data_IF_038772045718
#
_entry.id   IF_038772045718
#
_cell.length_a   1.000
_cell.length_b   1.000
_cell.length_c   1.000
_cell.angle_alpha   90.00
_cell.angle_beta   90.00
_cell.angle_gamma   90.00
#
_symmetry.space_group_name_H-M   'P 1'
#
loop_
_entity.id
_entity.type
_entity.pdbx_description
1 polymer ?
#
# COMPACT_ATOMS: atom_id res chain seq x y z
N UNK A 1 -14.37 -32.78 -9.51
CA UNK A 1 -12.88 -32.92 -9.36
C UNK A 1 -12.68 -32.59 -7.32
N UNK A 2 -12.31 -33.32 -6.51
CA UNK A 2 -12.52 -33.30 -5.48
C UNK A 2 -11.98 -31.96 -4.26
N UNK A 3 -10.65 -32.07 -4.79
CA UNK A 3 -10.27 -30.73 -4.36
C UNK A 3 -9.70 -29.54 -5.06
N UNK A 4 -9.19 -29.01 -4.34
CA UNK A 4 -8.21 -27.33 -4.69
C UNK A 4 -6.82 -27.22 -4.32
N UNK A 5 -6.46 -26.30 -4.90
CA UNK A 5 -4.80 -25.52 -4.32
C UNK A 5 -5.45 -24.53 -3.93
N UNK A 6 -5.39 -24.48 -2.05
CA UNK A 6 -5.96 -23.25 -1.16
C UNK A 6 -5.00 -22.88 -0.86
N UNK A 7 -4.85 -21.47 -0.13
CA UNK A 7 -4.03 -20.83 0.03
C UNK A 7 -3.77 -20.70 1.66
N UNK A 8 -2.71 -20.97 2.01
CA UNK A 8 -2.48 -21.13 3.52
C UNK A 8 -3.00 -20.06 3.90
N UNK A 9 -3.98 -19.43 5.49
CA UNK A 9 -4.00 -18.02 5.98
C UNK A 9 -2.68 -18.32 7.92
N UNK A 10 -1.63 -17.80 7.79
CA UNK A 10 -0.30 -18.13 8.63
C UNK A 10 -0.80 -16.59 9.26
N UNK A 11 -1.76 -16.91 10.61
CA UNK A 11 -2.04 -15.62 11.53
C UNK A 11 -0.34 -15.04 11.93
N UNK A 12 0.47 -15.76 11.80
CA UNK A 12 2.11 -15.39 12.25
C UNK A 12 2.33 -14.63 11.31
N UNK A 13 2.23 -13.23 11.05
CA UNK A 13 3.26 -12.26 10.19
C UNK A 13 4.71 -12.31 10.44
N UNK A 14 4.70 -13.38 9.86
CA UNK A 14 6.34 -13.19 9.61
C UNK A 14 7.01 -12.51 8.15
N UNK A 15 7.54 -11.18 8.11
CA UNK A 15 8.02 -10.18 7.49
C UNK A 15 9.31 -11.23 6.43
N UNK A 16 8.93 -11.38 5.60
CA UNK A 16 9.32 -12.14 3.81
C UNK A 16 9.24 -13.70 3.99
N UNK A 17 8.19 -14.10 4.39
CA UNK A 17 7.27 -15.20 3.99
C UNK A 17 7.00 -15.69 2.91
N UNK A 18 7.16 -16.41 2.25
CA UNK A 18 6.48 -16.87 0.62
C UNK A 18 4.99 -17.33 1.14
N UNK A 19 4.16 -16.87 0.11
CA UNK A 19 2.85 -17.26 0.26
C UNK A 19 2.78 -19.03 0.22
N UNK A 20 2.41 -19.92 1.07
CA UNK A 20 2.17 -21.31 1.25
C UNK A 20 1.21 -21.15 0.63
N UNK A 21 0.87 -22.76 -0.07
CA UNK A 21 -0.60 -23.07 -1.07
C UNK A 21 -0.42 -24.33 -0.37
N UNK A 22 -1.59 -25.21 -0.15
CA UNK A 22 -1.75 -26.84 0.33
C UNK A 22 -2.37 -27.27 -0.87
N UNK A 23 -2.24 -28.33 -0.94
CA UNK A 23 -2.89 -29.87 -1.56
C UNK A 23 -3.95 -29.79 -1.03
N UNK A 24 -5.25 -29.48 -1.16
CA UNK A 24 -6.66 -30.01 -0.21
C UNK A 24 -7.02 -31.35 -1.02
N UNK A 25 -7.00 -32.22 -0.94
CA UNK A 25 -7.46 -33.39 -1.48
C UNK A 25 -8.32 -33.74 -2.02
N UNK A 26 -9.49 -33.62 -0.29
CA UNK A 26 -10.67 -33.19 -0.23
C UNK A 26 -11.35 -33.25 1.52
N UNK A 27 -12.46 -32.47 1.31
CA UNK A 27 -13.03 -32.03 2.45
C UNK A 27 -14.16 -32.84 2.60
N UNK A 28 -14.57 -33.58 3.59
CA UNK A 28 -15.89 -34.47 3.41
C UNK A 28 -16.55 -34.75 5.17
N UNK A 29 -17.71 -35.76 4.68
CA UNK A 29 -18.32 -35.51 6.27
C UNK A 29 -19.06 -37.21 6.19
N UNK A 30 -17.87 -37.69 7.28
CA UNK A 30 -19.08 -38.92 7.69
C UNK A 30 -20.21 -39.14 8.00
N UNK A 31 -20.63 -39.98 7.36
CA UNK A 31 -22.44 -40.22 7.30
C UNK A 31 -22.91 -40.60 8.75
N UNK A 32 -21.82 -41.40 9.06
CA UNK A 32 -22.18 -42.33 10.49
C UNK A 32 -22.02 -41.52 12.07
N UNK A 33 -21.26 -40.37 11.78
CA UNK A 33 -21.36 -39.56 13.15
C UNK A 33 -21.22 -38.20 12.50
N UNK A 34 -21.52 -37.72 11.31
CA UNK A 34 -21.44 -35.93 10.82
C UNK A 34 -20.17 -35.33 10.96
N UNK A 35 -18.99 -35.86 11.80
CA UNK A 35 -18.00 -35.29 11.95
C UNK A 35 -17.71 -34.62 10.43
N UNK A 36 -16.62 -34.16 10.23
CA UNK A 36 -16.20 -33.26 9.28
C UNK A 36 -14.97 -33.35 9.33
N UNK A 37 -14.07 -34.26 7.78
CA UNK A 37 -12.68 -33.98 8.27
C UNK A 37 -11.79 -33.70 6.70
N UNK A 38 -10.35 -32.85 6.84
CA UNK A 38 -9.90 -32.68 5.52
C UNK A 38 -8.56 -34.14 5.40
N UNK A 39 -8.15 -33.73 3.96
CA UNK A 39 -7.04 -34.67 3.84
C UNK A 39 -6.36 -33.34 2.62
N UNK A 40 -4.85 -33.13 2.89
CA UNK A 40 -4.16 -32.11 2.25
C UNK A 40 -2.28 -32.73 2.74
N UNK A 41 -2.13 -31.92 1.83
CA UNK A 41 -1.00 -32.15 1.61
C UNK A 41 0.19 -30.21 1.49
N UNK A 42 1.45 -30.18 1.74
CA UNK A 42 2.19 -28.71 1.48
C UNK A 42 2.76 -29.33 0.77
N UNK A 43 3.37 -30.69 0.18
CA UNK A 43 4.37 -30.27 -0.99
C UNK A 43 4.08 -31.80 -1.51
N UNK A 44 3.00 -32.29 -1.64
CA UNK A 44 2.77 -33.77 -2.00
C UNK A 44 3.92 -35.34 -1.70
N UNK A 45 4.19 -34.78 -0.91
CA UNK A 45 5.35 -35.61 -0.08
C UNK A 45 4.68 -36.73 0.92
N UNK A 46 3.96 -35.59 1.66
CA UNK A 46 3.42 -36.22 2.94
C UNK A 46 2.14 -35.82 2.97
N UNK A 47 0.84 -36.66 3.71
CA UNK A 47 -0.09 -36.72 3.66
C UNK A 47 -0.37 -35.83 5.10
N UNK A 48 -1.30 -34.86 5.64
CA UNK A 48 -1.75 -34.26 6.89
C UNK A 48 -3.80 -34.44 6.67
N UNK A 49 -4.15 -34.47 7.90
CA UNK A 49 -5.35 -34.59 8.57
C UNK A 49 -5.82 -33.90 9.09
N UNK A 50 -6.93 -34.18 9.66
CA UNK A 50 -7.96 -33.47 10.58
C UNK A 50 -9.24 -33.18 10.59
N UNK A 51 -9.75 -32.59 11.68
CA UNK A 51 -10.91 -32.31 11.81
C UNK A 51 -11.07 -31.41 10.88
N UNK A 52 -12.38 -30.89 10.21
CA UNK A 52 -12.64 -29.39 9.58
C UNK A 52 -13.88 -28.93 9.47
N UNK A 53 -13.64 -27.58 9.81
CA UNK A 53 -14.70 -26.65 10.11
C UNK A 53 -14.73 -25.72 8.78
N UNK A 54 -15.98 -25.53 8.10
CA UNK A 54 -15.98 -24.92 6.98
C UNK A 54 -16.56 -23.48 7.22
N UNK A 55 -16.17 -22.47 7.43
CA UNK A 55 -16.95 -21.23 7.61
C UNK A 55 -16.93 -20.30 6.20
N UNK A 56 -17.99 -19.99 6.13
CA UNK A 56 -17.59 -19.02 4.65
C UNK A 56 -16.96 -19.27 3.83
N UNK A 57 -15.69 -18.70 3.06
CA UNK A 57 -14.73 -19.49 1.98
C UNK A 57 -13.49 -19.55 3.18
N UNK A 58 -13.66 -19.94 4.21
CA UNK A 58 -12.29 -20.45 4.84
C UNK A 58 -12.56 -21.78 5.65
N UNK A 59 -11.40 -22.72 5.54
CA UNK A 59 -11.76 -23.88 6.27
C UNK A 59 -10.47 -23.59 7.27
N UNK A 60 -11.02 -24.45 8.91
CA UNK A 60 -10.16 -24.04 9.82
C UNK A 60 -9.76 -25.41 10.25
N UNK A 61 -8.85 -26.16 9.78
CA UNK A 61 -8.30 -27.48 10.73
C UNK A 61 -7.68 -27.59 12.24
N UNK A 62 -8.20 -28.54 12.49
CA UNK A 62 -7.50 -29.26 13.67
C UNK A 62 -7.23 -30.48 13.99
N UNK A 63 -6.36 -30.71 14.41
CA UNK A 63 -6.60 -31.97 15.11
C UNK A 63 -7.36 -33.41 15.19
N UNK A 64 -7.52 -34.12 14.88
CA UNK A 64 -8.53 -35.33 14.77
C UNK A 64 -8.49 -35.77 16.36
N UNK A 65 -9.65 -36.15 17.11
CA UNK A 65 -9.44 -37.04 18.26
C UNK A 65 -9.28 -38.55 17.97
N UNK A 66 -8.07 -39.34 18.36
CA UNK A 66 -7.77 -40.11 17.88
C UNK A 66 -8.80 -41.36 17.52
N UNK A 67 -9.73 -41.59 17.70
CA UNK A 67 -10.74 -42.73 17.54
C UNK A 67 -11.10 -42.19 15.75
N UNK A 68 -11.16 -41.02 15.36
CA UNK A 68 -11.31 -40.85 14.23
C UNK A 68 -10.04 -40.73 12.85
N UNK A 69 -8.84 -41.29 13.65
CA UNK A 69 -7.94 -41.81 12.52
C UNK A 69 -9.04 -42.86 11.36
N UNK A 70 -9.15 -43.85 11.97
CA UNK A 70 -9.39 -44.99 10.88
C UNK A 70 -10.25 -44.66 10.25
N UNK A 71 -11.79 -43.52 10.53
CA UNK A 71 -12.52 -42.92 9.70
C UNK A 71 -11.89 -42.53 8.26
N UNK A 72 -11.04 -41.79 8.53
CA UNK A 72 -10.14 -40.79 7.05
C UNK A 72 -9.44 -41.41 6.50
N UNK A 73 -8.49 -43.24 7.28
CA UNK A 73 -7.52 -44.00 6.55
C UNK A 73 -8.44 -44.62 5.84
N UNK A 74 -9.88 -44.80 5.86
CA UNK A 74 -10.68 -45.65 5.12
C UNK A 74 -11.24 -44.84 4.11
N UNK A 75 -11.39 -43.40 4.12
CA UNK A 75 -11.93 -42.92 2.98
C UNK A 75 -10.50 -42.59 2.49
N UNK A 76 -9.60 -42.24 2.51
CA UNK A 76 -8.59 -42.25 1.66
C UNK A 76 -8.37 -43.33 0.79
N UNK A 77 -8.17 -44.68 1.20
CA UNK A 77 -7.93 -45.59 0.46
C UNK A 77 -9.64 -45.72 -0.65
N UNK A 78 -10.79 -45.61 -0.04
CA UNK A 78 -12.50 -45.41 -0.56
C UNK A 78 -12.27 -44.53 -2.20
N UNK A 79 -11.41 -43.24 -1.55
CA UNK A 79 -11.49 -42.27 -2.37
C UNK A 79 -10.59 -42.62 -3.86
N UNK A 80 -9.56 -43.08 -3.46
CA UNK A 80 -8.53 -43.91 -4.76
C UNK A 80 -9.26 -44.72 -6.01
N UNK A 81 -10.15 -45.56 -5.07
CA UNK A 81 -10.99 -46.59 -5.63
C UNK A 81 -12.33 -45.90 -6.52
N UNK A 82 -12.77 -44.86 -5.69
CA UNK A 82 -13.82 -43.80 -6.28
C UNK A 82 -15.22 -44.38 -5.71
N UNK A 83 -15.17 -45.02 -4.62
CA UNK A 83 -16.11 -46.28 -3.64
C UNK A 83 -16.01 -45.47 -2.45
N UNK A 84 -16.70 -44.13 -2.25
CA UNK A 84 -16.94 -43.96 -0.38
C UNK A 84 -18.25 -43.35 -0.38
N UNK A 85 -18.77 -43.05 -1.52
CA UNK A 85 -20.37 -42.51 -1.59
C UNK A 85 -21.35 -43.25 -0.44
N UNK A 86 -21.21 -44.25 -0.21
CA UNK A 86 -22.26 -44.91 0.58
C UNK A 86 -21.92 -44.58 1.76
N UNK A 87 -21.33 -43.77 2.55
CA UNK A 87 -20.45 -43.89 3.93
C UNK A 87 -19.79 -42.13 4.23
N UNK A 88 -19.55 -41.35 3.28
CA UNK A 88 -18.85 -39.93 3.20
C UNK A 88 -19.60 -39.51 2.29
N UNK A 89 -19.88 -38.14 2.68
CA UNK A 89 -20.70 -37.03 1.77
C UNK A 89 -19.53 -35.59 1.36
N UNK A 90 -19.05 -35.58 0.24
CA UNK A 90 -18.25 -34.60 -0.18
C UNK A 90 -18.24 -33.12 -0.24
N UNK A 91 -17.66 -32.48 0.64
CA UNK A 91 -18.16 -31.09 0.76
C UNK A 91 -17.45 -30.53 -0.24
N UNK A 92 -18.07 -29.49 -1.00
CA UNK A 92 -17.61 -28.59 -2.35
C UNK A 92 -17.04 -27.57 -1.93
N UNK A 93 -15.27 -27.38 -2.45
CA UNK A 93 -14.15 -26.17 -2.22
C UNK A 93 -14.39 -25.36 -3.76
N UNK A 94 -15.60 -25.10 -4.22
CA UNK A 94 -15.53 -24.02 -5.33
C UNK A 94 -15.52 -22.59 -4.53
N UNK A 95 -16.41 -22.74 -3.82
CA UNK A 95 -16.33 -20.89 -2.43
C UNK A 95 -14.69 -20.60 -1.44
N UNK A 96 -13.83 -21.81 -1.58
CA UNK A 96 -12.78 -21.64 -0.72
C UNK A 96 -11.78 -21.33 -1.20
N UNK A 97 -11.34 -20.62 -0.88
CA UNK A 97 -10.43 -19.78 -1.09
C UNK A 97 -9.07 -19.04 -0.05
N UNK A 98 -9.30 -19.43 1.31
CA UNK A 98 -7.99 -20.00 2.69
C UNK A 98 -8.83 -21.41 3.16
N UNK A 99 -7.55 -21.60 3.95
CA UNK A 99 -7.45 -22.38 4.80
C UNK A 99 -6.42 -22.11 6.08
N UNK A 100 -6.98 -22.37 7.45
CA UNK A 100 -6.17 -21.84 8.67
C UNK A 100 -5.86 -23.20 9.31
N UNK A 101 -4.83 -23.72 9.62
CA UNK A 101 -4.37 -24.78 10.47
C UNK A 101 -3.76 -24.37 11.61
N UNK A 102 -4.81 -24.71 13.01
CA UNK A 102 -4.33 -24.28 13.71
C UNK A 102 -3.29 -25.28 14.51
N UNK A 103 -3.80 -26.65 14.18
CA UNK A 103 -2.83 -27.89 14.94
C UNK A 103 -2.64 -28.82 13.29
N UNK A 104 -1.37 -29.31 13.36
CA UNK A 104 -1.34 -30.48 12.10
C UNK A 104 -0.55 -31.76 12.47
N UNK A 105 -1.47 -32.78 12.16
CA UNK A 105 -1.36 -34.16 12.25
C UNK A 105 -0.74 -35.16 10.98
N UNK A 106 -0.06 -36.09 11.37
CA UNK A 106 0.87 -36.53 10.03
C UNK A 106 -0.45 -37.65 9.80
N UNK A 107 -0.86 -37.65 8.86
CA UNK A 107 -2.20 -39.14 8.63
C UNK A 107 -1.28 -40.29 7.87
N UNK A 108 -0.97 -41.22 8.91
CA UNK A 108 0.01 -42.75 8.81
C UNK A 108 -0.93 -43.45 8.13
N UNK A 109 -0.77 -43.08 6.69
CA UNK A 109 -1.22 -44.06 5.15
C UNK A 109 -1.04 -44.55 4.92
N UNK A 110 -0.86 -46.05 4.48
CA UNK A 110 0.06 -46.55 3.06
C UNK A 110 -0.58 -46.25 1.91
N UNK A 111 -0.54 -44.81 1.26
CA UNK A 111 -1.20 -45.10 0.04
C UNK A 111 -0.17 -43.72 -1.07
N UNK A 112 -0.50 -43.98 -2.69
CA UNK A 112 0.60 -42.94 -3.65
C UNK A 112 -0.46 -41.49 -3.65
N UNK A 113 0.01 -40.63 -2.99
CA UNK A 113 -0.39 -39.12 -2.71
C UNK A 113 -0.28 -38.75 -4.24
N UNK A 114 0.71 -38.98 -5.24
CA UNK A 114 0.73 -38.93 -6.08
C UNK A 114 -1.15 -39.22 -7.58
N UNK A 115 -0.84 -40.40 -7.17
CA UNK A 115 -2.42 -40.54 -7.66
C UNK A 115 -3.55 -39.95 -6.96
N UNK A 116 -3.24 -40.02 -5.57
CA UNK A 116 -4.47 -39.10 -4.89
C UNK A 116 -4.29 -37.68 -5.66
N UNK A 117 -3.36 -36.67 -5.87
CA UNK A 117 -3.26 -35.62 -6.58
C UNK A 117 -3.76 -35.61 -8.08
N UNK A 118 -3.17 -36.72 -8.75
CA UNK A 118 -3.84 -36.92 -10.01
C UNK A 118 -5.67 -36.91 -10.33
N UNK A 119 -6.00 -37.62 -9.54
CA UNK A 119 -7.55 -37.77 -9.24
C UNK A 119 -8.21 -36.80 -8.54
N UNK A 120 -8.17 -35.83 -7.87
CA UNK A 120 -8.54 -34.79 -7.40
C UNK A 120 -8.35 -33.57 -7.56
N UNK A 121 -7.14 -33.19 -7.62
CA UNK A 121 -6.51 -31.38 -7.86
C UNK A 121 -7.03 -31.99 -9.20
N UNK A 122 -8.00 -30.38 -9.45
CA UNK A 122 -8.07 -30.14 -11.04
C UNK A 122 -6.67 -29.88 -11.71
N UNK A 123 -6.23 -30.21 -12.48
CA UNK A 123 -5.11 -30.42 -13.75
C UNK A 123 -5.59 -28.86 -14.88
N UNK A 124 -4.75 -27.78 -14.08
CA UNK A 124 -5.23 -26.71 -15.77
C UNK A 124 -5.39 -27.48 -16.86
N UNK A 125 -6.18 -27.21 -17.54
CA UNK A 125 -6.65 -27.85 -18.94
C UNK A 125 -5.53 -27.56 -19.75
N UNK A 126 -5.20 -28.59 -19.98
CA UNK A 126 -3.94 -28.34 -21.34
C UNK A 126 -4.57 -27.74 -22.42
N UNK A 127 -4.53 -26.55 -22.61
CA UNK A 127 -5.04 -26.26 -23.71
C UNK A 127 -4.77 -26.96 -24.89
N UNK A 128 -4.96 -27.75 -25.43
CA UNK A 128 -3.98 -28.02 -26.79
C UNK A 128 -4.36 -26.65 -27.58
N UNK A 129 -3.07 -26.20 -27.93
CA UNK A 129 -3.37 -24.93 -28.80
C UNK A 129 -3.88 -25.34 -30.01
N UNK A 130 -5.88 -25.54 -30.65
CA UNK A 130 -5.67 -24.91 -31.67
C UNK A 130 -4.93 -24.30 -32.71
N UNK A 131 -4.31 -24.99 -33.80
CA UNK A 131 -3.70 -24.29 -34.58
C UNK A 131 -4.08 -23.12 -35.06
N UNK A 132 -4.45 -22.45 -34.10
CA UNK A 132 -5.56 -20.66 -34.19
C UNK A 132 -4.33 -20.25 -35.72
N UNK A 133 -4.97 -20.08 -36.72
CA UNK A 133 -4.28 -19.53 -37.98
C UNK A 133 -3.34 -18.81 -37.17
N UNK A 134 -2.24 -18.77 -37.56
CA UNK A 134 -1.35 -17.22 -36.89
C UNK A 134 -1.91 -16.19 -37.37
N UNK A 135 -2.63 -15.27 -36.52
CA UNK A 135 -3.09 -14.43 -36.96
C UNK A 135 -1.95 -13.36 -37.23
N UNK A 136 -1.28 -12.96 -38.55
CA UNK A 136 -0.65 -12.16 -38.71
C UNK A 136 -0.73 -10.86 -38.01
N UNK A 137 0.50 -11.26 -37.17
CA UNK A 137 0.77 -10.23 -36.12
C UNK A 137 0.76 -8.40 -37.33
N UNK A 138 -0.22 -8.24 -37.01
CA UNK A 138 -0.46 -7.01 -37.76
C UNK A 138 1.15 -5.83 -36.77
N UNK A 139 2.04 -6.13 -37.73
CA UNK A 139 3.55 -5.21 -36.73
C UNK A 139 3.17 -3.58 -37.11
N UNK A 140 2.35 -3.07 -37.65
CA UNK A 140 1.26 -1.59 -37.79
C UNK A 140 1.32 -1.60 -36.65
N UNK A 141 -0.01 -2.51 -36.10
CA UNK A 141 -0.21 -2.41 -34.81
C UNK A 141 0.53 -2.53 -33.67
N UNK A 142 1.61 -3.45 -33.85
CA UNK A 142 2.55 -3.97 -32.62
C UNK A 142 3.09 -2.51 -32.05
N UNK A 143 3.68 -1.89 -33.32
CA UNK A 143 4.67 -0.40 -33.50
C UNK A 143 3.97 0.08 -33.11
N UNK A 144 2.78 0.47 -33.25
CA UNK A 144 1.75 1.89 -32.68
C UNK A 144 1.60 1.48 -31.37
N UNK A 145 1.41 0.35 -30.65
CA UNK A 145 1.37 0.11 -29.24
C UNK A 145 2.45 0.48 -28.82
N UNK A 146 3.57 0.21 -29.04
CA UNK A 146 5.10 0.26 -28.86
C UNK A 146 5.37 1.83 -28.92
N UNK A 147 4.90 2.56 -29.62
CA UNK A 147 5.01 3.95 -30.19
C UNK A 147 4.37 4.26 -28.62
N UNK A 148 2.84 4.44 -28.52
CA UNK A 148 1.97 4.79 -27.86
C UNK A 148 2.84 4.67 -26.09
N UNK A 149 3.63 3.56 -26.07
CA UNK A 149 4.28 3.23 -24.61
C UNK A 149 5.61 4.15 -24.80
N UNK A 150 6.47 4.31 -25.79
CA UNK A 150 7.35 5.03 -25.53
C UNK A 150 6.92 6.37 -25.58
N UNK A 151 6.41 6.83 -26.19
CA UNK A 151 5.50 8.28 -26.13
C UNK A 151 4.96 8.87 -24.44
N UNK A 152 3.53 7.70 -24.19
CA UNK A 152 4.04 8.14 -22.56
C UNK A 152 4.60 7.81 -21.42
N UNK A 153 5.73 6.76 -21.87
CA UNK A 153 6.98 6.65 -21.02
C UNK A 153 7.81 8.30 -21.19
N UNK A 154 7.65 8.80 -22.10
CA UNK A 154 8.26 9.92 -22.05
C UNK A 154 8.01 11.25 -21.42
N UNK A 155 6.21 11.11 -21.96
CA UNK A 155 5.32 12.03 -20.74
C UNK A 155 5.62 12.00 -19.99
N UNK A 156 5.86 10.34 -18.84
CA UNK A 156 5.59 10.09 -17.80
C UNK A 156 7.50 10.38 -17.03
N UNK A 157 8.21 11.08 -17.67
CA UNK A 157 9.71 11.25 -17.30
C UNK A 157 10.09 12.58 -17.76
N UNK A 158 9.69 12.94 -18.42
CA UNK A 158 9.31 14.77 -18.79
C UNK A 158 7.93 15.14 -18.66
N UNK A 159 7.16 15.29 -17.22
CA UNK A 159 6.05 16.22 -16.57
C UNK A 159 6.05 17.18 -17.27
N UNK A 160 6.98 17.97 -17.49
CA UNK A 160 7.49 19.65 -17.79
C UNK A 160 7.07 19.58 -19.11
N UNK A 161 6.69 18.63 -19.94
CA UNK A 161 6.91 18.87 -21.35
C UNK A 161 4.97 19.03 -21.74
N UNK A 162 4.14 18.60 -20.55
CA UNK A 162 2.83 18.55 -20.53
C UNK A 162 2.60 20.01 -19.42
N UNK A 163 2.89 20.09 -18.51
CA UNK A 163 2.89 21.07 -17.41
C UNK A 163 3.39 22.29 -17.39
N UNK A 164 4.40 22.63 -18.41
CA UNK A 164 5.32 23.41 -18.22
C UNK A 164 6.44 23.48 -16.88
N UNK A 165 7.22 23.89 -17.07
CA UNK A 165 8.22 24.25 -15.82
C UNK A 165 7.93 25.14 -14.50
N UNK A 166 8.06 24.65 -13.52
CA UNK A 166 7.61 25.05 -12.05
C UNK A 166 8.25 26.52 -11.95
N UNK A 167 7.66 27.48 -11.80
CA UNK A 167 7.99 29.00 -11.40
C UNK A 167 8.30 29.58 -10.30
N UNK A 168 9.50 30.43 -9.74
CA UNK A 168 9.63 30.37 -8.27
C UNK A 168 9.92 31.48 -8.41
N UNK A 169 9.06 32.46 -7.35
CA UNK A 169 9.68 33.85 -6.83
C UNK A 169 9.77 33.88 -5.33
N UNK A 170 10.72 34.68 -4.91
CA UNK A 170 10.77 35.14 -3.85
C UNK A 170 10.24 37.35 -3.65
N UNK A 171 9.06 37.17 -2.58
CA UNK A 171 8.83 38.51 -2.38
C UNK A 171 9.12 38.68 -1.09
N UNK A 172 9.95 39.88 -0.52
CA UNK A 172 10.70 40.41 0.09
C UNK A 172 10.46 41.51 0.36
N UNK A 173 10.37 41.49 2.02
CA UNK A 173 9.55 43.17 3.13
C UNK A 173 10.74 42.93 4.06
N UNK A 174 11.17 44.67 4.37
CA UNK A 174 11.85 44.61 5.50
C UNK A 174 10.55 46.17 6.69
N UNK A 175 10.48 45.89 8.08
CA UNK A 175 9.84 46.65 8.40
C UNK A 175 10.49 46.74 9.70
N UNK A 176 10.24 47.44 10.65
CA UNK A 176 10.16 47.87 12.29
C UNK A 176 8.69 47.08 12.93
N UNK A 177 8.73 45.59 13.61
CA UNK A 177 8.53 45.54 14.01
C UNK A 177 7.15 46.17 15.46
N UNK A 178 5.76 46.13 15.10
CA UNK A 178 5.20 47.11 15.93
C UNK A 178 5.43 47.17 17.47
N UNK A 179 5.46 45.75 17.53
CA UNK A 179 5.41 45.29 19.33
C UNK A 179 6.77 45.31 19.74
N UNK A 180 7.63 44.67 18.98
CA UNK A 180 9.09 43.64 19.73
C UNK A 180 10.11 45.27 19.61
N UNK A 181 11.02 44.86 19.83
CA UNK A 181 12.19 45.49 19.75
C UNK A 181 13.10 45.38 18.98
N UNK A 182 12.51 44.80 17.74
CA UNK A 182 13.01 43.94 16.65
C UNK A 182 13.03 44.76 15.02
N UNK A 183 13.51 44.54 14.04
CA UNK A 183 13.30 44.58 12.56
C UNK A 183 13.16 43.19 11.95
N UNK A 184 12.05 43.67 11.03
CA UNK A 184 11.84 42.19 10.58
C UNK A 184 12.23 42.10 9.02
N UNK A 185 12.79 40.92 8.89
CA UNK A 185 12.93 40.53 7.09
C UNK A 185 12.31 39.69 6.95
N UNK A 186 11.20 39.77 6.38
CA UNK A 186 10.41 38.56 5.64
C UNK A 186 10.94 38.20 4.24
N UNK A 187 10.60 37.15 4.12
CA UNK A 187 10.85 36.65 2.62
C UNK A 187 9.47 35.51 2.46
N UNK A 188 8.51 35.97 1.68
CA UNK A 188 7.78 34.85 1.21
C UNK A 188 8.42 33.92 -0.38
N UNK A 189 8.58 32.96 -0.12
CA UNK A 189 8.61 31.99 -1.03
C UNK A 189 7.31 31.22 -1.91
N UNK A 190 7.84 31.97 -3.19
CA UNK A 190 6.05 31.23 -3.98
C UNK A 190 6.45 30.19 -4.75
N UNK A 191 5.87 29.17 -5.09
CA UNK A 191 6.11 28.10 -6.21
C UNK A 191 4.98 28.23 -7.11
N UNK A 192 4.91 27.96 -8.34
CA UNK A 192 3.83 28.04 -9.59
C UNK A 192 4.17 26.85 -10.22
N UNK A 193 3.02 26.29 -10.48
CA UNK A 193 3.11 25.15 -11.18
C UNK A 193 3.04 26.14 -12.83
N UNK A 194 3.62 25.01 -13.74
CA UNK A 194 3.73 25.92 -15.25
C UNK A 194 2.23 26.28 -15.90
N UNK A 195 1.12 25.99 -15.33
CA UNK A 195 -0.26 26.96 -15.45
C UNK A 195 -0.41 28.24 -14.62
N UNK A 196 0.88 28.22 -14.07
CA UNK A 196 0.76 29.28 -13.23
C UNK A 196 -0.27 29.57 -11.98
N UNK A 197 -0.54 28.43 -11.56
CA UNK A 197 -1.07 28.26 -9.95
C UNK A 197 -0.13 27.86 -8.98
N UNK A 198 -0.75 28.74 -7.97
CA UNK A 198 -0.04 28.37 -6.76
C UNK A 198 0.02 26.83 -6.34
N UNK A 199 1.14 26.20 -5.74
CA UNK A 199 1.53 25.15 -5.37
C UNK A 199 2.27 25.06 -4.33
N UNK A 200 2.83 26.15 -3.10
CA UNK A 200 3.05 26.03 -2.28
C UNK A 200 3.42 27.89 -1.84
N UNK A 201 3.48 27.96 -0.55
CA UNK A 201 3.99 29.22 -0.40
C UNK A 201 4.63 29.08 1.33
N UNK A 202 5.97 29.75 1.41
CA UNK A 202 6.51 29.40 2.23
C UNK A 202 6.79 30.61 3.06
N UNK A 203 6.79 31.11 4.11
CA UNK A 203 7.54 32.33 4.61
C UNK A 203 8.22 32.19 5.80
N UNK A 204 9.81 33.03 5.30
CA UNK A 204 10.72 33.38 6.38
C UNK A 204 10.45 34.76 7.09
N UNK A 205 10.63 34.72 7.89
CA UNK A 205 10.71 35.98 8.82
C UNK A 205 11.68 35.79 10.12
N UNK A 206 12.68 36.62 9.79
CA UNK A 206 13.81 36.76 10.84
C UNK A 206 13.81 38.20 11.29
N UNK A 207 13.36 38.14 12.87
CA UNK A 207 13.22 39.15 13.55
C UNK A 207 14.52 39.24 13.93
N UNK A 208 15.39 40.23 13.98
CA UNK A 208 16.34 41.04 14.14
C UNK A 208 16.33 41.92 15.49
N UNK A 209 16.79 41.72 17.00
CA UNK A 209 16.52 42.20 17.80
C UNK A 209 17.79 43.12 18.09
N UNK A 210 17.00 44.29 18.05
CA UNK A 210 18.20 45.93 18.94
C UNK A 210 18.72 45.73 20.45
N UNK A 211 17.61 44.82 21.09
CA UNK A 211 18.01 45.31 22.40
C UNK A 211 18.63 43.37 22.72
N UNK A 212 19.50 43.40 23.20
CA UNK A 212 20.19 42.42 23.33
C UNK A 212 19.52 41.50 24.93
N UNK A 213 19.07 42.26 26.15
CA UNK A 213 18.96 41.87 27.31
C UNK A 213 16.99 41.86 27.32
N UNK A 214 16.62 42.13 26.20
CA UNK A 214 15.26 41.59 25.31
C UNK A 214 15.12 40.69 24.93
N UNK A 215 15.85 40.27 23.54
CA UNK A 215 16.04 39.26 23.35
C UNK A 215 16.62 38.08 23.90
N UNK A 216 17.63 37.93 25.00
CA UNK A 216 17.72 37.18 25.88
C UNK A 216 16.28 36.47 26.88
N UNK A 217 15.89 37.81 27.36
CA UNK A 217 14.24 37.61 27.90
C UNK A 217 13.00 36.71 26.97
N UNK A 218 13.45 37.36 25.82
CA UNK A 218 12.16 36.99 25.22
C UNK A 218 12.54 35.20 24.24
N UNK A 219 13.54 34.66 24.61
CA UNK A 219 13.53 33.52 24.27
C UNK A 219 13.89 32.44 25.36
N UNK A 220 14.38 32.62 26.72
CA UNK A 220 14.63 32.63 27.72
C UNK A 220 13.14 32.62 28.79
N UNK A 221 12.28 33.08 28.51
CA UNK A 221 10.81 32.67 28.62
C UNK A 221 9.92 32.43 27.78
N UNK A 222 10.28 32.23 26.58
CA UNK A 222 9.76 31.73 25.78
C UNK A 222 8.37 32.52 25.19
N UNK A 223 8.75 33.66 25.43
CA UNK A 223 7.35 34.78 24.47
C UNK A 223 7.36 34.70 22.92
N UNK A 224 8.22 34.33 22.48
CA UNK A 224 8.13 34.05 20.83
C UNK A 224 6.92 32.94 20.40
N UNK A 225 6.27 31.79 21.43
CA UNK A 225 5.01 31.09 21.28
C UNK A 225 3.84 32.09 21.07
N UNK A 226 3.77 33.66 21.50
CA UNK A 226 2.89 34.30 21.16
C UNK A 226 3.10 35.07 19.55
N UNK A 227 3.75 34.64 19.00
CA UNK A 227 4.14 34.62 17.63
C UNK A 227 4.19 33.25 16.42
N UNK A 228 4.05 32.26 17.21
CA UNK A 228 4.42 30.92 16.81
C UNK A 228 2.63 30.45 16.34
N UNK A 229 2.31 29.57 15.12
CA UNK A 229 1.00 28.91 14.77
C UNK A 229 1.83 27.61 14.70
N UNK A 230 0.25 26.92 14.75
CA UNK A 230 0.37 25.16 14.56
C UNK A 230 1.14 25.01 13.38
N UNK A 231 2.01 24.25 13.10
CA UNK A 231 2.65 23.81 12.11
C UNK A 231 3.87 24.83 11.54
N UNK A 232 4.09 25.82 12.27
CA UNK A 232 5.64 26.39 12.23
C UNK A 232 6.48 25.54 12.72
N UNK A 233 7.91 26.38 12.32
CA UNK A 233 9.09 25.93 13.33
C UNK A 233 9.93 27.40 13.30
N UNK A 234 10.72 27.21 14.37
CA UNK A 234 12.16 28.26 14.71
C UNK A 234 13.21 28.30 14.80
N UNK A 235 13.94 29.34 14.74
CA UNK A 235 15.43 28.86 14.80
C UNK A 235 15.83 30.40 15.85
N UNK A 236 16.55 30.45 16.76
CA UNK A 236 17.32 31.22 17.35
C UNK A 236 18.85 31.60 16.64
N UNK A 237 19.38 32.46 16.58
CA UNK A 237 20.78 32.65 16.28
C UNK A 237 21.20 33.71 16.96
N UNK A 238 21.88 33.07 18.40
CA UNK A 238 22.53 34.24 19.10
C UNK A 238 23.71 35.25 19.24
N UNK A 239 24.18 34.79 18.03
CA UNK A 239 25.47 35.89 17.14
C UNK A 239 24.90 36.96 16.47
N UNK A 240 23.63 36.77 16.27
CA UNK A 240 22.53 38.41 15.75
C UNK A 240 21.68 38.78 16.28
N UNK A 241 21.46 38.17 17.51
CA UNK A 241 19.99 38.11 17.98
C UNK A 241 19.02 38.06 17.42
N UNK A 242 18.62 37.15 16.84
CA UNK A 242 17.84 36.99 15.48
C UNK A 242 16.70 35.64 15.70
N UNK A 243 15.54 35.61 16.05
CA UNK A 243 14.55 34.72 16.31
C UNK A 243 14.22 34.64 14.90
N UNK A 244 14.21 33.34 13.84
CA UNK A 244 14.17 32.85 12.95
C UNK A 244 12.42 31.90 13.04
N UNK A 245 11.65 32.87 12.17
CA UNK A 245 10.05 31.66 12.41
C UNK A 245 10.49 31.12 10.79
N UNK A 246 9.36 30.04 10.70
CA UNK A 246 9.28 29.35 9.35
C UNK A 246 8.18 28.72 9.44
N UNK A 247 7.23 29.98 8.17
CA UNK A 247 5.87 29.13 8.18
C UNK A 247 5.56 28.51 6.84
N UNK A 248 4.09 27.53 6.49
CA UNK A 248 4.55 27.28 5.49
C UNK A 248 2.40 27.94 5.33
N UNK A 249 1.67 28.39 4.39
CA UNK A 249 0.45 28.71 3.97
C UNK A 249 0.00 27.77 3.50
N UNK A 250 -1.57 27.50 3.73
CA UNK A 250 -1.96 26.45 2.54
C UNK A 250 -3.12 27.32 2.08
N UNK A 251 -3.18 27.27 0.62
CA UNK A 251 -3.64 28.21 -0.06
C UNK A 251 -5.32 27.61 -0.46
N UNK A 252 -5.09 26.11 0.47
CA UNK A 252 -6.81 25.43 0.44
C UNK A 252 -7.30 25.75 1.19
N UNK A 253 -6.49 26.01 2.39
CA UNK A 253 -7.58 26.73 3.98
C UNK A 253 -7.32 28.32 3.73
N UNK A 254 -6.85 28.93 3.06
CA UNK A 254 -6.76 30.52 3.24
C UNK A 254 -7.99 30.75 1.97
N UNK A 255 -9.03 30.82 2.05
CA UNK A 255 -9.76 31.45 0.70
C UNK A 255 -9.71 32.88 0.24
N UNK A 256 -8.52 33.73 0.93
CA UNK A 256 -8.62 35.29 0.56
C UNK A 256 -7.37 35.35 -0.27
N UNK A 257 -6.68 34.66 -0.62
CA UNK A 257 -5.33 34.71 -1.07
C UNK A 257 -5.71 34.39 -3.12
N UNK A 258 -5.18 35.18 -3.70
CA UNK A 258 -5.09 34.59 -5.17
C UNK A 258 -4.39 33.26 -5.47
N UNK A 259 -5.30 32.37 -5.95
CA UNK A 259 -4.27 30.75 -6.58
C UNK A 259 -3.74 31.41 -7.90
N UNK A 260 -3.93 32.26 -8.77
CA UNK A 260 -3.16 32.34 -9.94
C UNK A 260 -1.81 33.55 -9.76
N UNK A 261 -0.88 33.27 -10.32
CA UNK A 261 0.16 33.69 -10.64
C UNK A 261 0.22 35.62 -10.21
N UNK A 262 -0.21 35.68 -11.47
CA UNK A 262 -0.15 37.40 -11.63
C UNK A 262 -1.01 38.11 -10.26
N UNK A 263 -2.23 37.36 -10.12
CA UNK A 263 -2.88 37.67 -9.24
C UNK A 263 -2.24 37.59 -7.46
N UNK A 264 -1.54 36.66 -7.19
CA UNK A 264 -0.84 36.43 -5.94
C UNK A 264 0.59 37.37 -5.33
N UNK A 265 1.25 37.74 -7.00
CA UNK A 265 2.50 38.58 -7.28
C UNK A 265 2.02 39.55 -7.11
N UNK A 266 0.96 40.01 -7.31
CA UNK A 266 0.53 41.82 -7.27
C UNK A 266 -0.21 41.94 -6.25
N UNK A 267 -0.96 41.06 -5.03
CA UNK A 267 -1.39 40.98 -3.78
C UNK A 267 -0.05 41.18 -2.95
N UNK A 268 1.38 40.65 -3.13
CA UNK A 268 2.46 41.00 -2.49
C UNK A 268 2.95 42.54 -2.79
N UNK A 269 2.95 42.95 -3.99
CA UNK A 269 3.27 43.96 -4.36
C UNK A 269 2.52 44.96 -4.05
N UNK A 270 1.08 44.85 -3.79
CA UNK A 270 0.49 46.20 -3.34
C UNK A 270 0.59 46.42 -1.48
N UNK A 271 0.98 44.97 -1.25
CA UNK A 271 1.63 44.97 0.50
C UNK A 271 2.74 45.43 0.65
N UNK A 272 3.48 45.88 -0.63
CA UNK A 272 4.88 46.98 -0.41
C UNK A 272 5.90 45.66 -0.45
N UNK A 273 5.72 44.27 -0.76
CA UNK A 273 7.16 43.57 -1.52
C UNK A 273 7.75 43.47 -2.43
N UNK A 274 8.82 43.81 -2.37
CA UNK A 274 9.66 43.51 -3.52
C UNK A 274 9.55 41.96 -3.93
N UNK A 275 9.06 41.65 -5.25
CA UNK A 275 8.92 40.42 -5.52
C UNK A 275 10.00 40.58 -6.96
N UNK A 276 10.40 39.07 -6.78
CA UNK A 276 11.68 38.96 -8.02
C UNK A 276 11.64 37.44 -8.10
N UNK A 277 11.65 37.11 -9.68
CA UNK A 277 11.89 35.65 -9.60
C UNK A 277 13.30 34.96 -9.63
N UNK A 278 13.31 33.68 -9.40
CA UNK A 278 14.15 32.79 -8.90
C UNK A 278 14.48 31.87 -9.89
N UNK A 279 15.77 31.89 -10.65
CA UNK A 279 15.93 30.90 -11.66
C UNK A 279 16.63 29.72 -10.37
N UNK A 280 16.06 28.25 -10.85
CA UNK A 280 16.37 27.57 -10.05
C UNK A 280 17.17 26.57 -11.42
#
# INVERSE_FOLDING_TARGET
>A
MNGKVIKLNDYKFNFGQETIFLNVFAVFKSIKNGNKYIIYSYDNKKLYCGSAFVKNNEIIVMISKGENDDDIKKFVKELINNNYQEEYEIISLDKVNSIQVIDEAICDVDVDIKKLNDITIPKPKVVEKEVVPKKKVNFTIVFLLVFILVVAMFFFFNPEVINGKNVYYTCSKSYDHEKLPASVIENVELEFNGHGTIIDIKVKSDYIFNDVNYYKEFRDKSYFYQYFSDGDTYKFDDNTYTYKLFSSINTKEDFFLPTDKDGLIKHYQDDNYTCKVVDN
#
